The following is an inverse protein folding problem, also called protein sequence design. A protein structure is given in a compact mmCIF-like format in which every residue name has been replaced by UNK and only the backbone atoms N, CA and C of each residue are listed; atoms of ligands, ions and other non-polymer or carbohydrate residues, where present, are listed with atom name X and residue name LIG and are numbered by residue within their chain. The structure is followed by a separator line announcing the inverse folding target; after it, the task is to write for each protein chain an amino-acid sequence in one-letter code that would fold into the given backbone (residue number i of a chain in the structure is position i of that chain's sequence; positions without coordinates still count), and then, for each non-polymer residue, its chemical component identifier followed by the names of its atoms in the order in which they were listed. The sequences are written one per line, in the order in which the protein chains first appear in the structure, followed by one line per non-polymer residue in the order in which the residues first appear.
data_IF_294076347844
#
_entry.id   IF_294076347844
#
_cell.length_a   1.000
_cell.length_b   1.000
_cell.length_c   1.000
_cell.angle_alpha   90.00
_cell.angle_beta   90.00
_cell.angle_gamma   90.00
#
_symmetry.space_group_name_H-M   'P 1'
#
loop_
_entity.id
_entity.type
_entity.pdbx_description
1 polymer ?
#
# COMPACT_ATOMS: atom_id res chain seq x y z
N UNK A 1 18.71 -5.94 -16.06
CA UNK A 1 17.76 -6.01 -14.96
C UNK A 1 17.39 -4.82 -14.08
N UNK A 2 16.28 -4.41 -13.81
CA UNK A 2 15.73 -3.38 -13.12
C UNK A 2 15.43 -4.60 -11.79
N UNK A 3 16.27 -4.23 -10.80
CA UNK A 3 16.07 -5.19 -9.22
C UNK A 3 15.21 -4.09 -8.42
N UNK A 4 14.36 -4.25 -8.13
CA UNK A 4 13.27 -3.33 -6.73
C UNK A 4 14.06 -3.87 -5.66
N UNK A 5 14.20 -2.76 -4.78
CA UNK A 5 14.44 -2.92 -3.38
C UNK A 5 13.06 -2.62 -2.61
N UNK A 6 12.11 -4.16 -1.76
CA UNK A 6 11.66 -3.99 -1.31
C UNK A 6 11.83 -3.76 0.62
N UNK A 7 11.29 -2.86 1.18
CA UNK A 7 11.53 -3.01 2.92
C UNK A 7 10.39 -2.95 3.26
N UNK A 8 10.25 -4.08 4.18
CA UNK A 8 9.00 -4.30 5.46
C UNK A 8 9.34 -3.28 6.69
N UNK A 9 8.09 -2.71 6.45
CA UNK A 9 8.13 -1.86 8.08
C UNK A 9 7.04 -1.51 8.64
N UNK A 10 7.32 -1.48 10.20
CA UNK A 10 6.20 -1.19 11.00
C UNK A 10 6.11 0.10 12.01
N UNK A 11 6.90 0.55 11.69
CA UNK A 11 6.94 1.86 12.62
C UNK A 11 7.40 3.15 11.32
N UNK A 12 7.04 4.19 12.18
CA UNK A 12 7.81 5.81 11.30
C UNK A 12 9.02 5.75 11.34
N UNK A 13 9.60 5.18 11.93
CA UNK A 13 11.23 5.49 12.06
C UNK A 13 11.69 4.32 11.38
N UNK A 14 11.12 3.50 10.88
CA UNK A 14 11.34 2.23 9.83
C UNK A 14 11.57 2.53 8.48
N UNK A 15 10.06 3.16 8.23
CA UNK A 15 9.89 4.45 6.95
C UNK A 15 11.14 5.22 6.82
N UNK A 16 11.35 5.78 8.06
CA UNK A 16 12.57 6.85 6.99
C UNK A 16 14.12 6.41 6.74
N UNK A 17 14.10 5.15 7.52
CA UNK A 17 15.13 4.46 7.47
C UNK A 17 15.51 3.82 6.12
N UNK A 18 13.87 3.46 5.42
CA UNK A 18 13.93 2.22 4.66
C UNK A 18 13.77 3.63 3.31
N UNK A 19 13.48 5.00 3.35
CA UNK A 19 13.50 5.78 2.25
C UNK A 19 14.61 6.58 2.47
N UNK A 20 15.39 6.95 3.42
CA UNK A 20 17.28 7.01 3.40
C UNK A 20 18.03 5.93 2.45
N UNK A 21 17.55 4.51 3.22
CA UNK A 21 18.37 3.74 2.01
C UNK A 21 17.97 3.89 0.73
N UNK A 22 17.01 4.37 0.43
CA UNK A 22 16.96 4.14 -1.05
C UNK A 22 16.22 2.91 -1.70
N UNK A 23 14.84 2.58 -0.81
CA UNK A 23 14.27 1.48 -0.81
C UNK A 23 13.17 2.00 -2.29
N UNK A 24 12.60 1.26 -3.57
CA UNK A 24 12.20 1.02 -4.36
C UNK A 24 10.48 1.27 -3.73
N UNK A 25 9.97 0.05 -2.45
CA UNK A 25 9.15 -0.06 -2.64
C UNK A 25 9.03 -0.27 -1.22
N UNK A 26 8.32 0.50 -0.24
CA UNK A 26 7.75 -0.11 1.49
C UNK A 26 6.84 -0.20 1.65
N UNK A 27 6.96 -1.57 2.24
CA UNK A 27 5.59 -2.37 3.08
C UNK A 27 5.10 -2.07 4.18
N UNK A 28 4.04 -1.49 4.37
CA UNK A 28 3.51 -0.91 5.39
C UNK A 28 3.00 -1.93 6.26
N UNK A 29 3.62 -2.62 7.52
CA UNK A 29 2.73 -3.69 8.00
C UNK A 29 2.29 -3.77 9.33
N UNK A 30 0.98 -3.96 10.10
CA UNK A 30 0.67 -3.81 11.64
C UNK A 30 0.70 -1.98 11.69
N UNK A 31 -0.11 -1.38 10.32
CA UNK A 31 -0.21 0.02 10.81
C UNK A 31 -1.78 0.32 10.34
N UNK A 32 -1.83 1.04 11.15
CA UNK A 32 -3.98 1.44 10.96
C UNK A 32 -3.12 2.84 10.04
N UNK A 33 -4.75 2.83 10.03
CA UNK A 33 -5.27 3.80 8.95
C UNK A 33 -4.06 5.26 9.30
N UNK A 34 -4.19 6.01 10.37
CA UNK A 34 -3.41 7.11 10.72
C UNK A 34 -2.50 6.99 10.25
N UNK A 35 -1.29 5.86 11.07
CA UNK A 35 -0.04 5.87 10.51
C UNK A 35 0.15 5.45 9.75
N UNK A 36 -0.48 4.69 9.12
CA UNK A 36 -0.49 4.88 7.09
C UNK A 36 -0.25 5.86 6.41
N UNK A 37 -1.32 6.73 7.34
CA UNK A 37 -0.82 8.04 6.00
C UNK A 37 0.16 9.18 6.14
N UNK A 38 0.46 8.89 8.06
CA UNK A 38 1.64 9.78 7.85
C UNK A 38 3.43 8.45 7.58
N UNK A 39 3.28 7.65 7.37
CA UNK A 39 3.76 7.05 6.61
C UNK A 39 4.20 7.20 5.22
N UNK A 40 2.92 7.19 4.13
CA UNK A 40 2.62 7.72 3.12
C UNK A 40 3.61 9.03 3.06
N UNK A 41 3.26 10.36 3.89
CA UNK A 41 3.53 11.67 4.01
C UNK A 41 5.32 11.58 4.02
N UNK A 42 5.74 10.74 4.83
CA UNK A 42 7.02 10.86 4.98
C UNK A 42 7.75 10.13 3.70
N UNK A 43 7.50 9.24 3.22
CA UNK A 43 7.25 8.55 1.93
C UNK A 43 7.52 9.88 0.73
N UNK A 44 6.78 10.03 0.95
CA UNK A 44 6.36 11.90 0.13
C UNK A 44 6.93 11.41 -1.22
N UNK A 45 6.43 10.19 -2.06
CA UNK A 45 6.42 9.96 -3.85
C UNK A 45 8.24 9.33 -3.83
N UNK A 46 9.11 9.30 -2.98
CA UNK A 46 10.06 8.38 -2.85
C UNK A 46 10.35 7.11 -3.57
N UNK A 47 9.41 6.12 -2.78
CA UNK A 47 9.07 4.63 -3.25
C UNK A 47 7.36 4.94 -3.09
N UNK A 48 7.54 3.59 -3.65
CA UNK A 48 6.17 2.75 -4.26
C UNK A 48 5.53 2.33 -2.82
N UNK A 49 4.79 2.20 -2.37
CA UNK A 49 3.84 1.94 -1.17
C UNK A 49 3.02 0.61 -1.27
N UNK A 50 3.21 -0.23 -0.40
CA UNK A 50 2.45 -1.52 -0.24
C UNK A 50 2.17 -1.69 1.23
N UNK A 51 0.79 -1.92 1.05
CA UNK A 51 -0.07 -2.72 2.45
C UNK A 51 -0.44 -3.93 2.07
N UNK A 52 0.42 -4.17 3.51
CA UNK A 52 0.05 -6.08 3.80
C UNK A 52 -0.97 -6.04 4.74
N UNK A 53 -1.56 -6.97 4.75
CA UNK A 53 -3.28 -7.67 5.48
C UNK A 53 -4.18 -7.87 4.62
N UNK A 54 -5.02 -8.20 5.42
CA UNK A 54 -6.64 -8.54 4.44
C UNK A 54 -7.13 -7.23 4.41
N UNK A 55 -7.43 -6.99 3.03
CA UNK A 55 -8.22 -5.78 2.33
C UNK A 55 -9.06 -5.84 1.60
N UNK A 56 -10.38 -5.49 2.75
CA UNK A 56 -11.79 -5.75 1.90
C UNK A 56 -11.77 -4.43 0.59
N UNK A 57 -12.61 -4.72 0.03
CA UNK A 57 -13.13 -3.56 -1.33
C UNK A 57 -13.32 -2.30 -1.21
N UNK A 58 -13.86 -2.02 0.13
CA UNK A 58 -14.13 -0.64 0.83
C UNK A 58 -12.87 -0.10 1.39
N UNK A 59 -12.18 -0.97 2.22
CA UNK A 59 -10.89 -0.24 3.10
C UNK A 59 -9.59 -0.09 1.55
N UNK A 60 -9.62 -0.55 0.16
CA UNK A 60 -8.73 -0.76 -0.58
C UNK A 60 -9.69 0.47 -1.40
N UNK A 61 -10.58 1.05 -1.44
CA UNK A 61 -10.76 2.57 -2.11
C UNK A 61 -10.09 3.50 -1.09
N UNK A 62 -10.66 3.30 0.23
CA UNK A 62 -9.59 3.82 1.33
C UNK A 62 -7.87 4.18 0.68
N UNK A 63 -7.60 2.78 0.74
CA UNK A 63 -6.02 3.05 0.88
C UNK A 63 -5.65 3.92 -0.44
N UNK A 64 -6.80 3.62 -1.51
CA UNK A 64 -6.36 4.35 -3.11
C UNK A 64 -6.00 5.54 -2.44
N UNK A 65 -6.96 6.27 -2.01
CA UNK A 65 -7.22 7.69 -1.77
C UNK A 65 -5.85 8.21 -0.89
N UNK A 66 -5.28 7.18 -0.69
CA UNK A 66 -4.27 8.06 0.86
C UNK A 66 -3.03 7.43 0.05
N UNK A 67 -3.09 7.35 -1.27
CA UNK A 67 -1.84 6.90 -2.08
C UNK A 67 -0.83 5.97 -2.04
N UNK A 68 -1.92 4.74 -1.56
CA UNK A 68 -1.07 2.89 -1.52
C UNK A 68 -1.54 2.77 -3.21
N UNK A 69 0.10 2.18 -3.39
CA UNK A 69 0.02 1.58 -4.37
C UNK A 69 -0.26 -0.27 -4.70
N UNK A 70 -0.11 -0.75 -3.87
CA UNK A 70 -0.32 -2.34 -3.92
C UNK A 70 -0.65 -2.84 -2.69
N UNK A 71 -0.96 -4.00 -2.67
CA UNK A 71 -1.75 -4.72 -1.59
C UNK A 71 -1.31 -6.44 -1.56
N UNK A 72 -0.53 -6.80 -0.77
CA UNK A 72 0.03 -7.80 0.12
C UNK A 72 -1.49 -8.92 0.81
N UNK A 73 -1.71 -9.44 0.27
CA UNK A 73 -2.86 -10.10 1.15
C UNK A 73 -2.12 -11.72 1.66
N UNK A 74 -2.23 -12.09 2.83
CA UNK A 74 -1.81 -13.20 3.61
C UNK A 74 -2.65 -14.12 2.71
N UNK A 75 -3.52 -14.55 1.77
CA UNK A 75 -4.13 -15.40 1.16
C UNK A 75 -3.57 -15.27 -0.10
N UNK A 76 -3.01 -14.63 -0.79
CA UNK A 76 -1.95 -14.17 -1.70
C UNK A 76 -0.51 -14.45 -1.83
N UNK A 77 -0.33 -14.97 -2.72
CA UNK A 77 1.34 -15.67 -3.14
C UNK A 77 1.80 -13.93 -3.34
N UNK A 78 1.24 -12.97 -4.36
CA UNK A 78 1.83 -11.67 -4.66
C UNK A 78 1.40 -10.55 -4.45
N UNK A 79 1.90 -9.49 -4.63
CA UNK A 79 0.92 -8.06 -4.45
C UNK A 79 0.02 -8.09 -5.62
N UNK A 80 -0.85 -7.05 -5.52
CA UNK A 80 -2.05 -6.99 -6.73
C UNK A 80 -1.99 -5.14 -6.59
N UNK A 81 -1.85 -4.32 -7.14
CA UNK A 81 -1.91 -3.09 -7.66
C UNK A 81 -3.63 -2.88 -6.83
N UNK A 82 -3.50 -1.55 -6.20
CA UNK A 82 -5.04 -1.43 -4.97
C UNK A 82 -5.44 -0.73 -5.89
N UNK A 83 -5.49 0.02 -7.14
CA UNK A 83 -5.93 0.72 -7.86
C UNK A 83 -7.20 -0.33 -8.79
N UNK A 84 -6.63 -1.69 -9.50
CA UNK A 84 -7.42 -2.48 -9.71
C UNK A 84 -8.61 -2.60 -8.81
N UNK A 85 -7.84 -3.04 -7.55
CA UNK A 85 -9.15 -3.14 -6.48
C UNK A 85 -10.16 -2.54 -6.20
N UNK A 86 -9.87 -1.04 -6.51
CA UNK A 86 -10.97 -0.15 -6.19
C UNK A 86 -11.42 0.09 -7.49
N UNK A 87 -11.54 -0.37 -8.45
CA UNK A 87 -11.60 -0.25 -9.47
C UNK A 87 -12.58 -1.15 -9.41
N UNK A 88 -12.59 -2.50 -9.26
CA UNK A 88 -13.56 -3.85 -9.02
C UNK A 88 -15.05 -3.30 -7.82
N UNK A 89 -14.21 -2.37 -7.16
CA UNK A 89 -15.44 -2.21 -5.97
C UNK A 89 -16.13 -1.21 -6.64
N UNK A 90 -15.92 0.28 -6.92
CA UNK A 90 -16.81 0.74 -8.20
C UNK A 90 -17.42 0.37 -8.68
N UNK A 91 -17.29 -0.92 -9.68
CA UNK A 91 -17.70 -1.30 -10.53
C UNK A 91 -19.25 -2.14 -9.93
N UNK A 92 -18.89 -2.90 -9.26
CA UNK A 92 -19.95 -3.37 -8.38
C UNK A 92 -21.04 -2.78 -8.00
N UNK A 93 -20.62 -1.52 -6.82
CA UNK A 93 -21.47 -0.47 -6.63
C UNK A 93 -22.01 0.49 -7.80
N UNK A 94 -21.41 0.53 -8.86
CA UNK A 94 -22.17 1.27 -9.66
C UNK A 94 -23.07 0.86 -10.81
N UNK A 95 -22.91 -0.54 -10.87
CA UNK A 95 -23.26 -1.59 -11.65
C UNK A 95 -25.11 -1.78 -11.13
N UNK A 96 -25.69 -1.18 -12.11
CA UNK A 96 -27.45 -0.95 -11.39
C UNK A 96 -28.43 -2.22 -11.74
N UNK A 97 -27.73 -3.34 -12.31
CA UNK A 97 -28.31 -4.60 -11.81
C UNK A 97 -27.28 -5.96 -11.62
#
# INVERSE_FOLDING_TARGET
FVRKIEVEVETIEQVREAVAAGADIVMLDNMDLDSMREAIRVIDGAAEVEVSGNVTMERAASLADLGVDYVSSGALTHSAPILDLSLKHLTVTSNPC
#
